data_IF_759216182373
#
_entry.id   IF_759216182373
#
_cell.length_a   1.000
_cell.length_b   1.000
_cell.length_c   1.000
_cell.angle_alpha   90.00
_cell.angle_beta   90.00
_cell.angle_gamma   90.00
#
_symmetry.space_group_name_H-M   'P 1'
#
loop_
_entity.id
_entity.type
_entity.pdbx_description
1 polymer ?
#
# COMPACT_ATOMS: atom_id res chain seq x y z
N UNK A 1 52.18 -21.80 -26.39
CA UNK A 1 51.25 -20.65 -26.10
C UNK A 1 49.65 -21.67 -26.02
N UNK A 2 49.59 -22.92 -26.50
CA UNK A 2 48.33 -23.64 -26.24
C UNK A 2 47.26 -23.48 -24.59
N UNK A 3 48.43 -23.71 -23.44
CA UNK A 3 48.29 -23.67 -22.49
C UNK A 3 47.02 -22.21 -21.75
N UNK A 4 47.82 -21.26 -22.29
CA UNK A 4 47.36 -20.00 -21.97
C UNK A 4 45.52 -19.83 -22.62
N UNK A 5 45.51 -20.60 -24.26
CA UNK A 5 44.29 -20.26 -24.63
C UNK A 5 43.47 -21.26 -23.81
N UNK A 6 43.77 -22.53 -23.39
CA UNK A 6 43.14 -23.82 -22.83
C UNK A 6 42.12 -23.05 -21.30
N UNK A 7 43.08 -22.24 -20.68
CA UNK A 7 42.85 -21.44 -19.57
C UNK A 7 41.45 -20.36 -19.42
N UNK A 8 41.76 -19.70 -20.58
CA UNK A 8 40.69 -18.58 -21.34
C UNK A 8 39.62 -19.24 -21.24
N UNK A 9 39.40 -20.63 -22.11
CA UNK A 9 37.91 -21.25 -22.65
C UNK A 9 37.78 -21.58 -21.62
N UNK A 10 38.08 -22.03 -20.57
CA UNK A 10 37.91 -22.46 -19.20
C UNK A 10 36.86 -21.13 -18.60
N UNK A 11 38.05 -20.39 -18.32
CA UNK A 11 37.33 -19.29 -17.61
C UNK A 11 35.86 -18.47 -18.37
N UNK A 12 36.14 -18.59 -19.19
CA UNK A 12 34.60 -17.87 -20.25
C UNK A 12 33.73 -19.07 -20.08
N UNK A 13 33.87 -20.41 -20.17
CA UNK A 13 33.06 -21.43 -19.95
C UNK A 13 32.49 -21.29 -18.59
N UNK A 14 33.33 -20.90 -17.43
CA UNK A 14 33.05 -20.66 -16.03
C UNK A 14 32.07 -19.48 -15.94
N UNK A 15 32.50 -18.33 -16.26
CA UNK A 15 31.78 -17.06 -16.39
C UNK A 15 30.34 -17.40 -16.93
N UNK A 16 30.19 -17.95 -18.22
CA UNK A 16 29.12 -18.23 -18.55
C UNK A 16 27.90 -18.73 -18.27
N UNK A 17 28.38 -20.17 -17.16
CA UNK A 17 27.64 -21.00 -16.39
C UNK A 17 27.09 -20.01 -15.19
N UNK A 18 28.06 -19.43 -14.69
CA UNK A 18 27.76 -18.10 -13.52
C UNK A 18 26.24 -17.50 -14.10
N UNK A 19 26.38 -17.23 -15.27
CA UNK A 19 25.59 -15.92 -15.91
C UNK A 19 24.39 -16.67 -15.96
N UNK A 20 24.24 -18.39 -16.71
CA UNK A 20 23.34 -19.14 -16.32
C UNK A 20 22.77 -19.14 -15.47
N UNK A 21 23.31 -19.62 -14.50
CA UNK A 21 23.27 -19.89 -12.61
C UNK A 21 21.94 -18.44 -12.22
N UNK A 22 22.96 -17.66 -12.28
CA UNK A 22 21.94 -16.39 -11.66
C UNK A 22 20.80 -16.45 -12.44
N UNK A 23 20.41 -16.69 -13.71
CA UNK A 23 19.08 -16.14 -14.22
C UNK A 23 18.28 -17.08 -14.20
N UNK A 24 18.67 -18.97 -13.87
CA UNK A 24 18.15 -19.36 -13.31
C UNK A 24 16.94 -19.60 -11.74
N UNK A 25 18.13 -18.67 -11.19
CA UNK A 25 17.53 -18.40 -9.76
C UNK A 25 16.68 -16.89 -9.51
N UNK A 26 16.55 -15.88 -10.64
CA UNK A 26 15.78 -14.97 -11.17
C UNK A 26 14.67 -15.56 -11.47
N UNK A 27 14.35 -16.78 -11.83
CA UNK A 27 12.83 -17.06 -12.34
C UNK A 27 12.45 -17.68 -11.48
N UNK A 28 13.28 -19.06 -10.87
CA UNK A 28 12.85 -19.34 -9.29
C UNK A 28 13.24 -18.75 -8.09
N UNK A 29 12.43 -17.91 -7.59
CA UNK A 29 12.64 -17.83 -6.41
C UNK A 29 12.55 -19.01 -5.31
N UNK A 30 13.05 -19.68 -4.68
CA UNK A 30 13.20 -20.93 -3.32
C UNK A 30 12.46 -20.14 -2.20
N UNK A 31 11.49 -20.35 -1.73
CA UNK A 31 11.24 -19.75 -0.28
C UNK A 31 12.66 -20.33 0.91
N UNK A 32 13.35 -19.38 1.25
CA UNK A 32 14.27 -19.72 2.27
C UNK A 32 13.23 -19.79 4.17
N UNK A 33 13.17 -21.35 3.97
CA UNK A 33 12.69 -22.35 5.53
C UNK A 33 13.33 -21.02 6.68
N UNK A 34 12.23 -20.42 7.01
CA UNK A 34 12.70 -19.51 8.42
C UNK A 34 12.10 -20.47 9.57
N UNK A 35 13.17 -21.11 10.39
CA UNK A 35 13.20 -22.41 11.37
C UNK A 35 11.89 -21.76 12.33
N UNK A 36 11.26 -22.53 13.08
CA UNK A 36 9.91 -22.37 13.60
C UNK A 36 10.18 -22.80 14.98
N UNK A 37 9.98 -21.35 15.77
CA UNK A 37 10.22 -21.69 17.07
C UNK A 37 8.46 -21.75 17.59
N UNK A 38 7.97 -23.01 17.85
CA UNK A 38 6.63 -23.04 18.58
C UNK A 38 6.46 -22.44 19.96
N UNK A 39 5.28 -21.47 20.32
CA UNK A 39 4.82 -21.51 21.53
C UNK A 39 3.27 -21.71 21.48
N UNK A 40 2.87 -22.70 22.09
CA UNK A 40 1.31 -22.87 22.11
C UNK A 40 0.64 -21.94 23.14
N UNK A 41 -0.16 -21.24 22.85
CA UNK A 41 -1.43 -21.50 23.80
C UNK A 41 -2.66 -21.05 22.88
N UNK A 42 -3.61 -21.41 23.54
CA UNK A 42 -5.11 -22.33 22.99
C UNK A 42 -5.87 -20.86 23.26
N UNK A 43 -7.15 -20.70 22.84
CA UNK A 43 -8.70 -20.33 22.91
C UNK A 43 -9.48 -19.90 21.99
N UNK A 44 -10.70 -20.34 22.05
CA UNK A 44 -11.30 -20.14 20.49
C UNK A 44 -12.22 -18.82 20.41
N UNK A 45 -12.69 -18.54 19.47
CA UNK A 45 -14.17 -17.39 19.54
C UNK A 45 -13.67 -16.59 18.24
N UNK A 46 -14.65 -17.76 17.20
CA UNK A 46 -15.66 -17.06 16.47
C UNK A 46 -14.91 -15.98 14.88
N UNK A 47 -15.31 -16.84 13.76
CA UNK A 47 -14.94 -16.33 12.48
C UNK A 47 -15.73 -14.76 12.08
N UNK A 48 -14.94 -14.34 11.54
CA UNK A 48 -15.25 -13.26 10.66
C UNK A 48 -13.85 -13.26 9.40
N UNK A 49 -14.97 -13.46 8.24
CA UNK A 49 -13.84 -13.57 6.85
C UNK A 49 -12.51 -12.23 6.84
N UNK A 50 -11.73 -12.52 6.80
CA UNK A 50 -10.30 -11.78 6.71
C UNK A 50 -9.53 -11.97 5.57
N UNK A 51 -10.00 -11.11 4.95
CA UNK A 51 -8.66 -10.28 3.96
C UNK A 51 -7.38 -10.42 4.39
N UNK A 52 -6.30 -11.61 3.61
CA UNK A 52 -5.12 -10.92 3.89
C UNK A 52 -4.85 -9.43 3.61
N UNK A 53 -4.24 -8.74 4.97
CA UNK A 53 -3.36 -8.01 4.48
C UNK A 53 -2.14 -7.58 3.79
N UNK A 54 -2.42 -7.06 2.75
CA UNK A 54 -1.09 -6.81 1.69
C UNK A 54 -0.14 -5.92 1.88
N UNK A 55 -0.12 -5.53 3.18
CA UNK A 55 1.19 -4.52 3.36
C UNK A 55 0.91 -4.54 5.05
N UNK A 56 1.93 -4.67 5.64
CA UNK A 56 2.34 -4.51 7.42
C UNK A 56 1.48 -4.08 8.10
N UNK A 57 0.59 -4.55 8.87
CA UNK A 57 -0.31 -4.46 10.34
C UNK A 57 -0.75 -3.23 10.15
N UNK A 58 -1.16 -2.94 9.41
CA UNK A 58 -2.30 -1.44 9.59
C UNK A 58 -3.30 -2.06 10.02
N UNK A 59 -4.26 -0.95 10.37
CA UNK A 59 -6.27 -0.97 10.77
C UNK A 59 -6.66 -0.82 8.96
N UNK A 60 -7.53 -1.17 9.47
CA UNK A 60 -8.44 -0.68 7.70
C UNK A 60 -10.05 0.24 8.12
N UNK A 61 -9.89 1.19 7.65
CA UNK A 61 -11.07 2.42 8.08
C UNK A 61 -11.88 2.21 6.59
N UNK A 62 -13.21 2.33 7.26
CA UNK A 62 -14.49 2.86 5.77
C UNK A 62 -14.75 3.85 6.04
N UNK A 63 -14.54 5.11 4.81
CA UNK A 63 -15.01 5.92 4.77
C UNK A 63 -15.97 6.30 3.42
N UNK A 64 -16.93 7.08 3.77
CA UNK A 64 -18.10 6.86 3.17
C UNK A 64 -19.26 8.38 2.64
N UNK A 65 -18.79 8.70 1.26
CA UNK A 65 -19.63 9.89 0.99
C UNK A 65 -21.12 9.12 0.11
N UNK A 66 -21.90 10.31 -0.54
CA UNK A 66 -22.78 10.00 -1.54
C UNK A 66 -22.33 9.78 -2.70
N UNK A 67 -20.93 9.34 -3.18
CA UNK A 67 -20.01 9.29 -4.79
C UNK A 67 -19.09 8.29 -4.32
N UNK A 68 -18.45 8.16 -3.18
CA UNK A 68 -17.27 7.42 -2.67
C UNK A 68 -17.49 6.90 -1.80
N UNK A 69 -17.01 5.27 -1.78
CA UNK A 69 -16.26 4.25 -0.66
C UNK A 69 -15.27 3.95 -0.51
N UNK A 70 -14.83 4.32 0.29
CA UNK A 70 -13.17 4.32 0.53
C UNK A 70 -12.76 3.44 1.43
N UNK A 71 -11.76 2.65 1.27
CA UNK A 71 -10.64 1.59 2.76
C UNK A 71 -9.80 2.69 2.49
N UNK A 72 -9.28 3.26 4.20
CA UNK A 72 -8.00 3.79 3.85
C UNK A 72 -7.31 2.64 4.97
N UNK A 73 -6.06 2.13 4.91
CA UNK A 73 -4.91 1.79 5.80
C UNK A 73 -4.49 2.68 6.93
N UNK A 74 -4.63 2.17 8.22
CA UNK A 74 -3.78 3.04 9.09
C UNK A 74 -2.52 3.50 9.22
N UNK A 75 -1.39 2.25 7.99
CA UNK A 75 -0.62 2.46 7.42
C UNK A 75 0.04 3.25 7.00
N UNK A 76 0.60 4.63 7.14
CA UNK A 76 1.12 5.20 6.30
C UNK A 76 -0.09 6.13 5.79
N UNK A 77 -1.86 6.04 6.25
CA UNK A 77 -3.04 6.59 5.18
C UNK A 77 -2.90 6.12 3.73
N UNK A 78 -2.78 5.34 3.29
CA UNK A 78 -2.84 4.50 1.76
C UNK A 78 -4.12 4.55 1.83
N UNK A 79 -5.20 4.72 0.36
CA UNK A 79 -6.38 4.74 -0.12
C UNK A 79 -5.90 3.17 -0.80
N UNK A 80 -6.51 2.21 -0.15
CA UNK A 80 -6.28 0.90 -0.89
C UNK A 80 -6.97 0.45 -1.47
N UNK A 81 -8.66 0.70 -1.54
CA UNK A 81 -10.30 0.94 -2.18
C UNK A 81 -10.56 1.61 -2.42
N UNK A 82 -11.16 2.41 -3.49
CA UNK A 82 -11.98 3.02 -3.67
C UNK A 82 -13.28 2.83 -4.92
N UNK A 83 -14.81 2.57 -4.87
CA UNK A 83 -15.53 2.36 -4.92
C UNK A 83 -16.30 3.56 -5.43
N UNK A 84 -16.74 3.87 -6.66
CA UNK A 84 -17.81 4.62 -6.89
C UNK A 84 -19.19 4.21 -7.10
N UNK A 85 -19.89 4.31 -6.38
CA UNK A 85 -21.36 3.79 -5.97
C UNK A 85 -22.41 4.47 -7.61
N UNK A 86 -22.30 5.30 -7.89
CA UNK A 86 -22.99 5.48 -8.74
C UNK A 86 -22.87 5.42 -10.13
N UNK A 87 -21.65 4.38 -10.48
CA UNK A 87 -20.89 3.92 -11.70
C UNK A 87 -21.36 2.42 -11.35
N UNK A 88 -21.79 1.34 -12.48
CA UNK A 88 -21.97 -0.24 -12.29
C UNK A 88 -20.10 -0.23 -12.67
N UNK A 89 -20.22 -1.42 -12.32
CA UNK A 89 -19.00 -2.24 -12.98
C UNK A 89 -18.94 -2.77 -14.12
N UNK A 90 -20.07 -3.51 -14.46
CA UNK A 90 -20.21 -3.23 -15.67
C UNK A 90 -22.47 -3.24 -16.18
N UNK A 91 -22.28 -3.24 -17.44
CA UNK A 91 -23.84 -2.88 -17.94
C UNK A 91 -24.92 -4.20 -16.74
N UNK A 92 -26.30 -3.21 -16.46
CA UNK A 92 -26.94 -3.86 -15.26
C UNK A 92 -26.50 -3.92 -14.67
N UNK A 93 -25.13 -3.96 -13.64
CA UNK A 93 -24.73 -4.41 -12.78
C UNK A 93 -25.25 -3.34 -11.71
N UNK A 94 -25.38 -4.33 -10.01
CA UNK A 94 -25.95 -3.64 -8.71
C UNK A 94 -24.30 -3.26 -8.15
N UNK A 95 -23.19 -4.00 -8.51
CA UNK A 95 -21.86 -3.45 -8.49
C UNK A 95 -21.24 -2.19 -8.47
N UNK A 96 -20.76 -2.01 -7.65
CA UNK A 96 -19.95 -0.13 -8.14
C UNK A 96 -18.96 -0.46 -8.70
N UNK A 97 -18.43 0.76 -9.71
CA UNK A 97 -17.23 0.46 -10.34
C UNK A 97 -15.96 0.19 -9.19
N UNK A 98 -15.14 -0.56 -9.23
CA UNK A 98 -14.22 -0.47 -8.21
C UNK A 98 -12.94 0.55 -8.89
N UNK A 99 -12.35 1.63 -8.94
CA UNK A 99 -11.51 2.62 -9.17
C UNK A 99 -10.55 2.20 -8.52
N UNK A 100 -9.72 1.66 -7.31
CA UNK A 100 -8.67 1.32 -6.71
C UNK A 100 -8.87 -0.14 -6.09
N UNK A 101 -7.99 -1.09 -5.81
CA UNK A 101 -7.97 -2.49 -5.37
C UNK A 101 -6.43 -2.66 -5.15
N UNK A 102 -6.62 -3.21 -3.80
CA UNK A 102 -5.78 -4.17 -3.00
C UNK A 102 -6.50 -5.71 -3.09
N UNK A 103 -5.60 -6.41 -3.84
CA UNK A 103 -5.90 -7.81 -3.50
C UNK A 103 -4.79 -8.84 -3.67
N UNK A 104 -4.91 -9.84 -3.05
CA UNK A 104 -2.98 -10.62 -3.08
C UNK A 104 -2.55 -10.79 -4.78
N UNK A 105 -3.78 -10.83 -5.41
CA UNK A 105 -3.26 -10.98 -7.38
C UNK A 105 -3.02 -9.32 -7.90
N UNK A 106 -3.81 -8.15 -7.37
CA UNK A 106 -3.29 -6.96 -8.21
C UNK A 106 -3.48 -5.89 -6.71
N UNK A 107 -2.66 -5.20 -7.04
CA UNK A 107 -2.69 -3.80 -6.41
C UNK A 107 -2.26 -2.80 -7.33
N UNK A 108 -3.67 -1.62 -6.75
CA UNK A 108 -3.70 -0.22 -7.46
C UNK A 108 -4.02 0.61 -6.23
N UNK A 109 -3.20 1.29 -5.72
CA UNK A 109 -3.40 2.16 -4.81
C UNK A 109 -2.95 3.55 -4.80
N UNK A 110 -3.60 4.56 -3.78
CA UNK A 110 -3.42 6.05 -3.82
C UNK A 110 -2.26 5.98 -2.81
N UNK A 111 -0.92 6.26 -2.51
CA UNK A 111 -0.49 6.62 -1.49
C UNK A 111 0.23 8.55 -1.80
N UNK A 112 0.02 8.62 0.23
CA UNK A 112 0.75 9.89 -0.07
C UNK A 112 1.13 9.92 1.56
N UNK A 113 2.17 10.88 1.83
CA UNK A 113 2.56 11.04 2.86
C UNK A 113 3.87 12.15 3.06
N UNK A 114 4.67 12.02 4.15
CA UNK A 114 5.50 13.32 4.39
C UNK A 114 7.39 12.81 4.49
N UNK A 115 8.30 12.85 3.68
CA UNK A 115 9.45 12.15 3.53
C UNK A 115 9.83 13.62 3.60
N UNK A 116 11.37 13.79 3.45
CA UNK A 116 12.69 14.42 4.00
C UNK A 116 13.29 13.56 4.96
N UNK A 117 14.04 14.59 5.88
CA UNK A 117 15.36 13.81 6.93
C UNK A 117 14.65 13.84 7.60
N UNK A 118 13.33 14.37 8.29
CA UNK A 118 12.70 14.18 9.63
C UNK A 118 10.90 13.76 9.08
N UNK A 119 10.39 13.53 7.58
CA UNK A 119 9.39 12.85 7.30
C UNK A 119 8.85 11.73 7.81
N UNK A 120 7.80 10.94 8.49
CA UNK A 120 7.62 9.86 9.11
C UNK A 120 7.46 9.01 8.35
N UNK A 121 7.40 9.11 6.57
CA UNK A 121 7.62 8.17 5.45
C UNK A 121 8.57 7.81 4.98
N UNK A 122 10.01 8.67 5.62
CA UNK A 122 10.86 8.49 4.66
C UNK A 122 11.90 7.24 5.12
N UNK A 123 11.82 5.99 4.74
CA UNK A 123 12.53 4.71 4.68
C UNK A 123 13.66 4.82 5.76
N UNK A 124 14.72 5.47 5.62
CA UNK A 124 15.16 5.89 6.74
C UNK A 124 15.36 6.02 7.57
N UNK A 125 14.26 6.28 8.40
CA UNK A 125 13.61 6.35 9.81
C UNK A 125 12.88 5.24 9.95
N UNK A 126 12.59 4.22 9.21
CA UNK A 126 11.94 3.15 9.42
C UNK A 126 10.43 3.19 8.43
N UNK A 127 9.97 1.91 9.07
CA UNK A 127 8.28 1.58 8.38
C UNK A 127 7.49 2.82 8.36
N UNK A 128 6.76 2.90 7.35
CA UNK A 128 5.66 4.11 7.39
C UNK A 128 4.53 4.18 8.59
N UNK A 129 4.47 5.35 8.85
CA UNK A 129 4.24 5.56 10.41
C UNK A 129 2.48 5.14 10.12
N UNK A 130 2.28 4.45 11.65
CA UNK A 130 1.02 3.72 12.34
C UNK A 130 0.18 5.04 13.06
N UNK A 131 -0.69 5.48 11.82
CA UNK A 131 -1.42 6.10 11.83
C UNK A 131 -2.77 5.99 13.14
N UNK A 132 -2.99 6.79 14.58
CA UNK A 132 -4.11 6.25 15.05
C UNK A 132 -5.51 7.29 14.48
N UNK A 133 -6.65 6.23 14.78
CA UNK A 133 -7.80 7.11 14.31
C UNK A 133 -8.91 6.79 15.95
N UNK A 134 -9.98 8.16 15.71
CA UNK A 134 -11.03 7.77 16.51
C UNK A 134 -12.34 6.75 16.41
N UNK A 135 -12.04 6.61 14.75
CA UNK A 135 -13.46 5.73 14.65
C UNK A 135 -12.66 4.51 13.69
N UNK A 136 -13.73 3.67 12.91
CA UNK A 136 -13.62 2.37 11.77
C UNK A 136 -13.99 2.75 10.67
N UNK A 137 -15.14 3.78 10.99
CA UNK A 137 -15.94 4.08 9.98
C UNK A 137 -16.22 5.38 10.06
N UNK A 138 -16.16 6.58 8.75
CA UNK A 138 -16.46 7.47 8.59
C UNK A 138 -17.70 7.94 7.54
N UNK A 139 -18.66 8.21 7.84
CA UNK A 139 -19.86 9.03 7.10
C UNK A 139 -20.41 9.65 7.04
N UNK A 140 -20.56 10.44 5.40
CA UNK A 140 -20.88 11.74 5.40
C UNK A 140 -22.79 11.86 5.82
N UNK A 141 -22.56 12.72 6.94
CA UNK A 141 -23.92 12.67 7.53
C UNK A 141 -24.76 13.55 6.22
N UNK A 142 -26.47 13.23 6.74
CA UNK A 142 -27.68 13.75 5.70
C UNK A 142 -27.28 15.52 6.79
N UNK A 143 -27.11 16.08 5.46
CA UNK A 143 -27.36 17.58 5.45
C UNK A 143 -25.68 18.48 5.97
N UNK A 144 -24.53 17.05 6.05
CA UNK A 144 -23.42 17.97 5.68
C UNK A 144 -22.88 17.66 4.09
N UNK A 145 -22.14 18.76 4.32
CA UNK A 145 -21.49 18.88 2.96
C UNK A 145 -19.85 18.55 2.87
N UNK A 146 -19.26 18.48 3.96
CA UNK A 146 -17.81 18.19 3.95
C UNK A 146 -17.49 17.03 5.10
N UNK A 147 -17.00 15.75 4.94
CA UNK A 147 -16.29 14.69 6.00
C UNK A 147 -14.79 14.84 6.07
N UNK A 148 -14.60 14.95 7.12
CA UNK A 148 -13.54 14.97 7.62
C UNK A 148 -12.73 13.83 8.08
N UNK A 149 -11.75 13.18 7.84
CA UNK A 149 -11.39 12.06 8.49
C UNK A 149 -9.21 12.11 8.86
N UNK A 150 -9.64 12.90 10.45
CA UNK A 150 -8.25 12.88 11.28
C UNK A 150 -7.93 11.72 11.43
N UNK A 151 -6.02 11.67 10.92
CA UNK A 151 -5.60 10.71 11.32
C UNK A 151 -4.11 10.95 12.05
N UNK A 152 -3.65 10.41 13.29
CA UNK A 152 -2.69 11.44 14.14
C UNK A 152 -1.92 10.55 14.44
N UNK A 153 -0.45 10.98 14.10
CA UNK A 153 1.01 9.87 14.40
C UNK A 153 1.97 11.32 15.37
N UNK A 154 2.51 10.07 16.15
CA UNK A 154 3.39 10.92 17.31
C UNK A 154 4.85 10.03 17.02
N UNK A 155 6.06 10.78 16.66
CA UNK A 155 7.17 9.95 16.71
C UNK A 155 7.50 10.17 17.92
N UNK A 156 9.23 9.83 18.17
CA UNK A 156 9.40 9.30 19.51
C UNK A 156 10.10 10.38 20.05
N UNK A 157 10.28 11.89 18.91
CA UNK A 157 10.97 12.96 19.48
C UNK A 157 9.84 14.03 19.99
N UNK A 158 8.59 13.57 19.65
CA UNK A 158 7.40 14.31 20.14
C UNK A 158 6.57 14.96 19.09
N UNK A 159 7.18 15.17 17.92
CA UNK A 159 6.53 15.71 16.91
C UNK A 159 5.39 15.08 16.45
N UNK A 160 4.07 15.85 16.42
CA UNK A 160 3.19 15.17 16.00
C UNK A 160 2.83 15.51 15.01
N UNK A 161 2.07 14.68 13.76
CA UNK A 161 1.64 14.43 12.48
C UNK A 161 0.67 14.29 12.65
N UNK A 162 -0.41 15.29 11.86
CA UNK A 162 -1.91 14.66 11.37
C UNK A 162 -2.36 15.01 9.89
N UNK A 163 -2.66 13.80 9.50
CA UNK A 163 -3.03 13.54 8.22
C UNK A 163 -4.49 13.77 8.50
N UNK A 164 -5.33 14.49 7.36
CA UNK A 164 -6.95 14.28 7.20
C UNK A 164 -7.15 14.55 5.86
N UNK A 165 -8.28 13.61 5.74
CA UNK A 165 -8.88 13.26 4.37
C UNK A 165 -10.35 14.36 4.22
N UNK A 166 -10.04 15.10 3.69
CA UNK A 166 -11.15 16.28 3.48
C UNK A 166 -12.09 15.80 1.92
N UNK A 167 -13.26 15.55 2.50
CA UNK A 167 -14.21 14.77 0.91
C UNK A 167 -15.64 15.76 1.12
N UNK A 168 -16.05 16.25 -0.26
CA UNK A 168 -16.81 16.69 -0.02
C UNK A 168 -17.91 16.08 -0.85
N UNK A 169 -19.20 16.70 -0.32
CA UNK A 169 -20.93 15.87 -1.21
C UNK A 169 -20.53 16.30 -2.90
N UNK A 170 -20.89 15.17 -3.35
CA UNK A 170 -21.37 14.64 -4.51
C UNK A 170 -19.76 15.24 -5.54
N UNK A 171 -18.64 15.37 -4.65
CA UNK A 171 -17.29 15.62 -5.10
C UNK A 171 -16.53 14.43 -5.30
N UNK A 172 -15.70 13.94 -6.45
CA UNK A 172 -14.66 12.94 -6.40
C UNK A 172 -13.41 13.32 -6.04
N UNK A 173 -13.07 14.38 -5.66
CA UNK A 173 -11.74 14.95 -5.34
C UNK A 173 -11.46 14.20 -3.75
N UNK A 174 -10.30 14.06 -3.53
CA UNK A 174 -10.01 13.47 -1.62
C UNK A 174 -8.59 14.24 -1.94
N UNK A 175 -9.55 15.40 -1.15
CA UNK A 175 -7.89 16.49 -0.76
C UNK A 175 -7.45 15.52 0.74
N UNK A 176 -6.30 15.80 0.47
CA UNK A 176 -5.05 15.26 1.76
C UNK A 176 -4.46 16.74 2.11
N UNK A 177 -4.59 16.78 3.84
CA UNK A 177 -3.68 17.93 4.49
C UNK A 177 -2.83 17.63 5.63
N UNK A 178 -1.85 17.94 5.92
CA UNK A 178 -0.83 17.54 6.64
C UNK A 178 -1.03 18.60 7.74
N UNK A 179 -0.79 18.77 8.66
CA UNK A 179 -0.71 19.17 10.05
C UNK A 179 0.69 19.39 11.14
N UNK A 180 1.59 19.54 10.97
CA UNK A 180 2.98 18.99 11.72
C UNK A 180 2.93 20.15 12.82
N UNK A 181 3.13 19.51 14.14
CA UNK A 181 3.53 19.94 15.18
C UNK A 181 4.89 19.43 15.63
N UNK A 182 5.86 20.66 15.85
CA UNK A 182 7.50 20.23 15.97
C UNK A 182 7.17 20.69 17.08
N UNK A 183 7.89 19.29 18.23
CA UNK A 183 8.03 19.46 19.41
C UNK A 183 9.13 20.10 20.11
N UNK A 184 10.49 20.19 19.02
CA UNK A 184 11.54 20.82 19.12
C UNK A 184 12.19 22.07 18.91
N UNK A 185 13.20 22.87 19.10
CA UNK A 185 13.21 23.85 18.94
C UNK A 185 14.27 24.28 17.06
N UNK A 186 14.27 22.73 17.01
CA UNK A 186 14.93 22.91 15.08
C UNK A 186 14.10 22.61 14.27
N UNK A 187 13.98 23.31 13.03
CA UNK A 187 13.36 23.47 11.90
C UNK A 187 13.23 21.55 11.42
N UNK A 188 12.21 21.39 11.02
CA UNK A 188 12.21 20.05 10.85
C UNK A 188 12.31 20.02 8.95
N UNK A 189 13.02 19.20 8.38
CA UNK A 189 13.46 18.82 7.29
C UNK A 189 11.67 18.00 6.64
N UNK A 190 11.16 18.22 6.08
CA UNK A 190 9.78 17.78 5.39
C UNK A 190 9.48 17.66 4.11
N UNK A 191 8.91 17.28 3.32
CA UNK A 191 8.75 17.14 2.10
C UNK A 191 7.28 16.51 1.44
N UNK A 192 6.06 16.84 0.83
CA UNK A 192 5.30 15.89 0.95
C UNK A 192 5.07 15.36 -0.63
N UNK A 193 4.49 14.01 -0.75
CA UNK A 193 4.49 13.63 -1.75
C UNK A 193 2.90 12.87 -1.83
N UNK A 194 3.05 12.58 -3.49
CA UNK A 194 1.68 11.84 -3.66
C UNK A 194 2.05 10.68 -4.56
N UNK A 195 1.53 9.52 -4.58
CA UNK A 195 1.73 8.43 -5.58
C UNK A 195 0.69 7.58 -5.88
N UNK A 196 0.28 7.33 -6.96
CA UNK A 196 0.04 6.03 -7.48
C UNK A 196 0.81 4.99 -7.74
N UNK A 197 0.58 3.40 -6.87
CA UNK A 197 1.48 2.19 -6.77
C UNK A 197 0.62 0.91 -7.32
N UNK A 198 0.84 0.92 -8.69
CA UNK A 198 -0.03 0.02 -9.63
C UNK A 198 1.13 -1.34 -9.61
N UNK A 199 0.45 -3.21 -9.26
CA UNK A 199 1.43 -4.02 -9.68
C UNK A 199 1.53 -4.08 -11.03
N UNK A 200 2.67 -4.66 -11.59
CA UNK A 200 3.10 -4.85 -13.31
C UNK A 200 1.76 -5.72 -13.76
N UNK A 201 1.19 -6.76 -13.15
CA UNK A 201 0.42 -7.87 -13.57
C UNK A 201 -1.21 -6.75 -14.11
N UNK A 202 -1.86 -7.34 -15.03
CA UNK A 202 -3.43 -6.85 -15.16
C UNK A 202 -3.96 -6.96 -14.03
N UNK A 203 -4.98 -6.36 -13.62
CA UNK A 203 -6.40 -6.74 -12.89
C UNK A 203 -7.10 -7.72 -13.40
N UNK A 204 -7.36 -8.54 -12.91
CA UNK A 204 -8.15 -9.70 -13.34
C UNK A 204 -9.39 -9.53 -14.19
N UNK A 205 -10.20 -8.65 -13.91
CA UNK A 205 -11.21 -8.44 -14.72
C UNK A 205 -10.57 -7.50 -16.30
N UNK A 206 -9.60 -7.12 -16.34
CA UNK A 206 -8.87 -6.91 -17.75
C UNK A 206 -8.41 -8.12 -18.32
N UNK A 207 -8.18 -8.90 -17.67
CA UNK A 207 -7.57 -10.71 -18.30
C UNK A 207 -8.63 -10.96 -19.41
N UNK A 208 -8.66 -10.09 -20.21
CA UNK A 208 -9.77 -11.23 -21.32
C UNK A 208 -8.90 -11.68 -21.83
N UNK A 209 -8.90 -12.98 -21.46
CA UNK A 209 -7.90 -14.18 -22.21
C UNK A 209 -7.57 -13.60 -23.39
N UNK A 210 -6.01 -13.48 -24.05
CA UNK A 210 -5.03 -12.87 -25.21
C UNK A 210 -5.94 -14.00 -26.41
N UNK A 211 -7.24 -13.32 -27.17
CA UNK A 211 -7.23 -14.03 -28.22
C UNK A 211 -5.86 -13.56 -29.26
N UNK A 212 -5.14 -14.62 -29.55
CA UNK A 212 -4.43 -15.15 -30.76
C UNK A 212 -4.95 -14.38 -31.69
N UNK A 213 -4.59 -13.26 -32.54
CA UNK A 213 -4.25 -13.19 -33.78
C UNK A 213 -3.26 -13.70 -34.65
#
# INVERSE_FOLDING_TARGET
MDSQRNLLVIALLFVSFMIWQAWEQDKNPQPQAQQTTQTTTTAAGSAADQGVPASGQGKLISVKTDVLDLTINTRGGDVEQALLPAYPKELNSTQPFQLLETSPQFIYQAQSGLTGRDGPDNPANGPRPLYNVEKDAYVLAEGQNELQVPMTYTDAAGNTFTKTFVLKRGDYAVNVNYNVQNAGEKPLEISSFGQLKQSITLPPHLDTGSSNF
#
